data_IF_997078592165
#
_entry.id   IF_997078592165
#
_cell.length_a   1.000
_cell.length_b   1.000
_cell.length_c   1.000
_cell.angle_alpha   90.00
_cell.angle_beta   90.00
_cell.angle_gamma   90.00
#
_symmetry.space_group_name_H-M   'P 1'
#
loop_
_entity.id
_entity.type
_entity.pdbx_description
1 polymer ?
#
# COMPACT_ATOMS: atom_id res chain seq x y z
N UNK A 1 9.92 -10.30 17.21
CA UNK A 1 8.49 -9.46 17.39
C UNK A 1 8.81 -8.11 16.34
N UNK A 2 9.47 -7.51 16.94
CA UNK A 2 9.56 -5.59 16.59
C UNK A 2 10.24 -6.18 14.90
N UNK A 3 11.68 -6.52 14.76
CA UNK A 3 11.69 -6.61 13.21
C UNK A 3 10.66 -6.93 12.14
N UNK A 4 9.79 -7.52 12.72
CA UNK A 4 8.71 -8.02 11.19
C UNK A 4 6.88 -6.90 11.44
N UNK A 5 7.04 -6.35 12.62
CA UNK A 5 6.28 -5.01 12.62
C UNK A 5 6.92 -3.58 11.64
N UNK A 6 8.70 -3.86 11.52
CA UNK A 6 9.23 -2.82 11.41
C UNK A 6 9.19 -2.90 9.34
N UNK A 7 9.49 -4.42 9.15
CA UNK A 7 9.41 -4.37 7.73
C UNK A 7 8.14 -4.29 6.85
N UNK A 8 6.88 -4.31 8.18
CA UNK A 8 5.57 -4.01 7.69
C UNK A 8 5.31 -2.64 7.19
N UNK A 9 5.73 -1.83 8.22
CA UNK A 9 5.94 -0.48 7.91
C UNK A 9 6.83 0.53 6.60
N UNK A 10 7.69 -0.37 6.75
CA UNK A 10 8.70 0.11 5.41
C UNK A 10 7.83 -0.19 3.78
N UNK A 11 7.20 -1.04 4.37
CA UNK A 11 6.23 -1.70 2.96
C UNK A 11 5.01 -1.15 2.29
N UNK A 12 4.75 -0.64 3.72
CA UNK A 12 3.34 -0.08 3.39
C UNK A 12 3.96 1.84 2.79
N UNK A 13 5.29 2.49 2.90
CA UNK A 13 5.89 3.18 2.98
C UNK A 13 5.98 3.24 1.70
N UNK A 14 6.85 2.07 1.10
CA UNK A 14 6.91 2.08 -0.36
C UNK A 14 5.38 2.17 -1.25
N UNK A 15 4.42 1.26 -0.90
CA UNK A 15 2.87 1.53 -1.35
C UNK A 15 2.51 2.69 -1.50
N UNK A 16 2.51 3.32 -0.66
CA UNK A 16 2.17 5.00 -0.06
C UNK A 16 2.87 6.04 -1.05
N UNK A 17 4.17 5.83 -1.44
CA UNK A 17 4.92 6.39 -1.95
C UNK A 17 4.53 6.18 -3.75
N UNK A 18 4.61 4.97 -4.06
CA UNK A 18 3.86 4.52 -5.48
C UNK A 18 2.99 5.44 -5.70
N UNK A 19 1.32 4.92 -5.01
CA UNK A 19 0.81 5.72 -4.96
C UNK A 19 0.58 6.98 -5.38
N UNK A 20 1.38 8.04 -3.98
CA UNK A 20 1.36 9.43 -4.73
C UNK A 20 2.00 9.62 -5.72
N UNK A 21 3.27 9.37 -6.42
CA UNK A 21 3.70 9.28 -7.25
C UNK A 21 2.58 9.10 -8.75
N UNK A 22 2.07 7.87 -8.57
CA UNK A 22 1.02 7.59 -9.71
C UNK A 22 -0.14 8.74 -9.73
N UNK A 23 -0.52 9.01 -8.31
CA UNK A 23 -1.45 10.38 -8.28
C UNK A 23 -1.08 11.53 -9.01
N UNK A 24 -0.56 11.89 -8.70
CA UNK A 24 0.90 13.28 -8.69
C UNK A 24 0.96 13.10 -10.19
N UNK A 25 0.72 11.92 -11.24
CA UNK A 25 1.23 11.75 -12.54
C UNK A 25 -0.15 11.78 -13.01
N UNK A 26 -1.35 11.68 -12.78
CA UNK A 26 -3.27 11.40 -13.37
C UNK A 26 -3.11 10.35 -13.66
N UNK A 27 -2.77 9.12 -12.42
CA UNK A 27 -3.20 7.88 -12.69
C UNK A 27 -4.54 7.76 -12.34
N UNK A 28 -5.73 7.16 -12.57
CA UNK A 28 -6.75 6.67 -12.33
C UNK A 28 -6.98 5.67 -10.84
N UNK A 29 -7.49 6.18 -10.03
CA UNK A 29 -7.23 6.13 -8.66
C UNK A 29 -7.58 4.23 -8.23
N UNK A 30 -8.42 3.80 -9.02
CA UNK A 30 -8.65 2.11 -9.13
C UNK A 30 -7.22 1.52 -9.71
N UNK A 31 -6.23 2.59 -10.38
CA UNK A 31 -5.28 1.86 -10.66
C UNK A 31 -4.19 2.11 -9.70
N UNK A 32 -4.37 3.30 -9.29
CA UNK A 32 -3.38 3.75 -7.71
C UNK A 32 -3.71 2.30 -6.53
N UNK A 33 -4.98 1.96 -6.35
CA UNK A 33 -5.39 0.89 -5.63
C UNK A 33 -4.18 -0.32 -5.88
N UNK A 34 -4.79 -0.54 -7.55
CA UNK A 34 -4.79 -2.01 -7.57
C UNK A 34 -2.68 -2.48 -7.80
N UNK A 35 -2.34 -1.10 -7.87
CA UNK A 35 -0.51 -1.02 -8.11
C UNK A 35 -0.07 -1.09 -6.39
N UNK A 36 -0.60 -0.82 -5.24
CA UNK A 36 -0.54 -0.70 -4.26
C UNK A 36 -0.84 -1.91 -3.74
N UNK A 37 -1.79 -2.60 -3.88
CA UNK A 37 -2.46 -4.01 -3.26
C UNK A 37 -1.18 -4.85 -3.89
N UNK A 38 -0.80 -4.86 -5.42
CA UNK A 38 0.01 -5.83 -6.06
C UNK A 38 1.78 -5.37 -5.67
N UNK A 39 2.37 -4.19 -5.15
CA UNK A 39 3.22 -3.96 -4.47
C UNK A 39 3.13 -5.07 -3.04
N UNK A 40 2.08 -4.56 -2.35
CA UNK A 40 2.01 -5.49 -1.20
C UNK A 40 2.25 -7.14 -1.18
N UNK A 41 1.45 -7.45 -1.92
CA UNK A 41 1.37 -8.60 -2.29
C UNK A 41 2.52 -9.34 -2.72
N UNK A 42 3.18 -8.60 -3.70
CA UNK A 42 4.77 -9.16 -3.91
C UNK A 42 5.72 -8.83 -2.98
N UNK A 43 5.71 -8.30 -1.70
CA UNK A 43 6.64 -8.45 -0.37
C UNK A 43 5.88 -9.82 0.56
N UNK A 44 4.60 -10.28 0.33
CA UNK A 44 3.80 -11.51 0.96
C UNK A 44 2.51 -11.08 1.89
N UNK A 45 2.68 -9.54 1.72
CA UNK A 45 1.13 -9.01 2.43
C UNK A 45 0.04 -8.78 1.91
N UNK A 46 -0.60 -10.09 2.06
CA UNK A 46 -1.65 -10.74 1.14
C UNK A 46 -3.08 -10.03 1.56
N UNK A 47 -3.21 -9.53 2.88
CA UNK A 47 -4.45 -9.00 3.22
C UNK A 47 -4.13 -7.52 3.37
N UNK A 48 -4.88 -6.67 2.66
CA UNK A 48 -4.27 -5.12 2.29
C UNK A 48 -5.44 -4.32 2.13
N UNK A 49 -6.03 -3.23 2.49
CA UNK A 49 -7.29 -2.61 1.89
C UNK A 49 -6.48 -1.39 1.84
N UNK A 50 -6.70 -0.72 0.27
CA UNK A 50 -6.45 0.51 -0.04
C UNK A 50 -7.75 1.40 -0.66
N UNK A 51 -8.11 2.56 0.16
CA UNK A 51 -8.32 3.52 -0.57
C UNK A 51 -8.19 4.60 -1.22
N UNK A 52 -8.58 5.28 -2.49
CA UNK A 52 -7.74 6.07 -3.04
C UNK A 52 -8.75 6.93 -3.36
N UNK A 53 -8.79 8.23 -3.28
CA UNK A 53 -9.54 9.30 -4.07
C UNK A 53 -8.24 10.18 -4.93
N UNK A 54 -8.61 11.61 -5.38
CA UNK A 54 -7.67 11.80 -6.37
C UNK A 54 -6.83 12.95 -5.50
N UNK A 55 -7.70 13.48 -3.39
CA UNK A 55 -7.12 13.76 -3.17
C UNK A 55 -6.02 13.28 -1.43
N UNK A 56 -6.21 11.66 -1.47
CA UNK A 56 -6.30 11.30 -0.33
C UNK A 56 -5.61 10.17 -0.72
N UNK A 57 -5.18 9.17 0.01
CA UNK A 57 -4.41 7.46 -0.31
C UNK A 57 -4.77 7.35 1.01
N UNK A 58 -5.56 6.29 1.19
CA UNK A 58 -5.27 5.30 2.30
C UNK A 58 -4.89 4.25 2.27
N UNK A 59 -4.15 3.43 3.12
CA UNK A 59 -3.28 2.21 2.90
C UNK A 59 -3.30 1.41 4.32
N UNK A 60 -3.99 0.25 4.40
CA UNK A 60 -3.76 -0.50 5.46
C UNK A 60 -3.28 -1.86 5.10
N UNK A 61 -2.75 -2.97 6.17
CA UNK A 61 -2.55 -3.82 5.96
C UNK A 61 -2.73 -4.64 7.11
N UNK A 62 -3.08 -5.71 7.31
CA UNK A 62 -3.51 -6.92 8.50
C UNK A 62 -2.37 -7.31 8.86
N UNK A 63 -2.02 -7.31 9.79
CA UNK A 63 -0.97 -7.96 10.59
C UNK A 63 -1.01 -9.34 10.20
N UNK A 64 -0.07 -9.90 10.07
CA UNK A 64 0.53 -11.63 9.99
C UNK A 64 0.08 -11.80 11.65
N UNK A 65 -0.93 -11.73 12.16
CA UNK A 65 -1.14 -12.25 13.51
C UNK A 65 -2.46 -12.67 13.66
N UNK A 66 -3.22 -14.23 14.09
CA UNK A 66 -4.02 -14.60 13.96
C UNK A 66 -5.14 -14.47 15.00
#
# INVERSE_FOLDING_TARGET
>A
MEKKVEQTYEIIEVCLLAGKIMLQSGAETYRVEDTMVRIAAAFGLGKTHSYVTPTVIIFSAEGMEP
#
